data_IF_596201880821
#
_entry.id   IF_596201880821
#
_cell.length_a   1.000
_cell.length_b   1.000
_cell.length_c   1.000
_cell.angle_alpha   90.00
_cell.angle_beta   90.00
_cell.angle_gamma   90.00
#
_symmetry.space_group_name_H-M   'P 1'
#
loop_
_entity.id
_entity.type
_entity.pdbx_description
1 polymer ?
#
# COMPACT_ATOMS: atom_id res chain seq x y z
N UNK A 1 -9.28 -6.53 -34.38
CA UNK A 1 -8.51 -7.69 -34.19
C UNK A 1 -7.37 -7.73 -34.17
N UNK A 2 -6.37 -7.95 -33.43
CA UNK A 2 -5.14 -7.63 -33.37
C UNK A 2 -4.57 -8.65 -34.38
N UNK A 3 -3.27 -8.68 -34.90
CA UNK A 3 -3.14 -9.28 -35.38
C UNK A 3 -2.06 -10.85 -34.74
N UNK A 4 -2.30 -12.43 -35.58
CA UNK A 4 -1.26 -13.28 -34.38
C UNK A 4 0.12 -12.99 -34.22
N UNK A 5 1.00 -12.46 -35.25
CA UNK A 5 2.20 -11.73 -35.06
C UNK A 5 2.05 -10.74 -33.95
N UNK A 6 1.47 -9.92 -33.86
CA UNK A 6 1.23 -8.66 -32.60
C UNK A 6 1.14 -9.35 -31.48
N UNK A 7 0.17 -10.54 -31.31
CA UNK A 7 -0.14 -11.08 -29.93
C UNK A 7 1.21 -12.10 -29.65
N UNK A 8 2.25 -12.28 -30.44
CA UNK A 8 3.50 -12.95 -30.21
C UNK A 8 4.89 -12.18 -29.26
N UNK A 9 4.76 -10.60 -30.02
CA UNK A 9 5.12 -9.67 -29.39
C UNK A 9 4.90 -9.19 -27.95
N UNK A 10 3.50 -8.69 -28.42
CA UNK A 10 2.74 -8.43 -26.60
C UNK A 10 2.84 -9.16 -25.73
N UNK A 11 2.75 -10.78 -25.97
CA UNK A 11 3.56 -11.72 -24.77
C UNK A 11 4.81 -11.84 -24.18
N UNK A 12 5.97 -11.04 -25.45
CA UNK A 12 7.95 -11.08 -24.81
C UNK A 12 7.38 -9.96 -23.59
N UNK A 13 6.68 -9.17 -24.20
CA UNK A 13 6.72 -7.25 -22.73
C UNK A 13 6.13 -7.64 -22.04
N UNK A 14 4.71 -8.15 -22.07
CA UNK A 14 4.03 -8.87 -20.43
C UNK A 14 4.39 -9.89 -19.91
N UNK A 15 5.20 -9.07 -18.43
CA UNK A 15 5.44 -10.21 -17.85
C UNK A 15 4.26 -10.98 -17.02
N UNK A 16 4.28 -12.12 -16.60
CA UNK A 16 2.82 -13.14 -16.46
C UNK A 16 2.71 -12.29 -15.13
N UNK A 17 1.22 -12.31 -14.75
CA UNK A 17 0.70 -12.19 -13.68
C UNK A 17 1.69 -12.46 -12.31
N UNK A 18 1.78 -13.80 -12.20
CA UNK A 18 2.75 -14.53 -10.80
C UNK A 18 3.96 -13.28 -11.31
N UNK A 19 4.51 -13.20 -12.33
CA UNK A 19 5.96 -12.23 -12.26
C UNK A 19 5.87 -10.65 -11.37
N UNK A 20 4.28 -10.31 -12.22
CA UNK A 20 3.94 -8.97 -11.64
C UNK A 20 4.29 -9.24 -9.80
N UNK A 21 2.84 -9.76 -9.91
CA UNK A 21 2.40 -10.26 -8.33
C UNK A 21 3.55 -10.34 -7.53
N UNK A 22 4.25 -11.24 -7.84
CA UNK A 22 6.07 -12.07 -6.82
C UNK A 22 6.60 -10.42 -6.81
N UNK A 23 7.05 -9.92 -7.82
CA UNK A 23 7.76 -8.06 -7.67
C UNK A 23 6.87 -7.35 -6.94
N UNK A 24 5.97 -7.20 -7.41
CA UNK A 24 4.90 -6.20 -5.91
C UNK A 24 4.93 -6.35 -4.88
N UNK A 25 5.12 -7.80 -4.37
CA UNK A 25 5.32 -8.42 -3.34
C UNK A 25 6.50 -8.52 -2.66
N UNK A 26 7.92 -8.41 -3.89
CA UNK A 26 9.24 -8.01 -3.02
C UNK A 26 9.58 -6.94 -2.53
N UNK A 27 9.10 -6.02 -3.52
CA UNK A 27 8.77 -4.64 -3.59
C UNK A 27 8.60 -4.44 -1.79
N UNK A 28 7.30 -4.80 -1.85
CA UNK A 28 6.52 -4.61 -0.54
C UNK A 28 6.73 -4.95 0.88
N UNK A 29 7.73 -6.20 0.73
CA UNK A 29 8.32 -6.48 1.76
C UNK A 29 9.50 -5.92 1.89
N UNK A 30 10.16 -5.05 0.73
CA UNK A 30 11.37 -4.53 1.21
C UNK A 30 11.09 -2.91 1.66
N UNK A 31 10.40 -2.21 1.62
CA UNK A 31 9.88 -1.21 1.59
C UNK A 31 9.45 -1.39 2.89
N UNK A 32 8.68 -2.44 3.58
CA UNK A 32 8.32 -2.35 4.88
C UNK A 32 9.22 -2.10 5.56
N UNK A 33 10.44 -3.27 5.57
CA UNK A 33 11.38 -4.09 6.03
C UNK A 33 12.18 -2.67 6.69
N UNK A 34 12.29 -1.60 5.29
CA UNK A 34 13.37 -0.16 5.52
C UNK A 34 12.75 0.83 6.60
N UNK A 35 11.15 0.33 6.37
CA UNK A 35 10.51 1.62 7.29
C UNK A 35 10.08 1.26 8.60
N UNK A 36 9.94 -0.18 8.58
CA UNK A 36 10.20 -0.69 9.77
C UNK A 36 11.40 -0.38 10.90
N UNK A 37 12.80 -0.64 10.12
CA UNK A 37 13.74 -0.19 10.97
C UNK A 37 14.28 1.05 11.25
N UNK A 38 13.72 2.20 10.76
CA UNK A 38 13.84 3.38 10.59
C UNK A 38 13.20 3.85 11.56
N UNK A 39 11.76 3.23 11.86
CA UNK A 39 10.74 3.87 12.95
C UNK A 39 11.18 3.31 14.56
N UNK A 40 11.77 1.98 14.40
CA UNK A 40 12.11 1.60 15.41
C UNK A 40 12.77 2.90 16.66
N UNK A 41 13.65 3.45 16.02
CA UNK A 41 14.68 4.50 16.65
C UNK A 41 14.29 6.06 15.84
N UNK A 42 13.07 6.42 15.52
CA UNK A 42 12.27 7.45 15.51
C UNK A 42 11.19 7.78 15.67
N UNK A 43 11.01 9.43 16.37
CA UNK A 43 9.72 9.55 16.99
C UNK A 43 8.66 9.88 15.02
N UNK A 44 7.88 9.45 15.39
CA UNK A 44 6.54 9.10 14.27
C UNK A 44 5.39 9.73 14.53
N UNK A 45 5.06 10.17 13.88
CA UNK A 45 3.19 10.28 13.84
C UNK A 45 2.44 9.61 12.75
N UNK A 46 1.73 8.96 13.97
CA UNK A 46 0.69 8.18 12.53
C UNK A 46 -0.58 9.29 11.96
N UNK A 47 -0.98 9.02 10.62
CA UNK A 47 -1.91 9.95 10.29
C UNK A 47 -2.97 8.78 9.92
N UNK A 48 -3.91 8.94 10.33
CA UNK A 48 -5.63 7.73 9.37
C UNK A 48 -6.05 8.50 8.99
N UNK A 49 -6.84 8.24 7.83
CA UNK A 49 -7.65 8.70 6.99
C UNK A 49 -8.84 8.00 6.54
N UNK A 50 -9.55 8.48 6.59
CA UNK A 50 -10.89 7.63 5.84
C UNK A 50 -11.22 8.05 4.71
N UNK A 51 -11.07 7.10 3.65
CA UNK A 51 -11.76 7.24 2.13
C UNK A 51 -12.94 6.21 1.58
N UNK A 52 -13.09 6.52 1.08
CA UNK A 52 -14.83 6.15 0.20
C UNK A 52 -14.05 5.52 -1.13
N UNK A 53 -14.11 4.26 -1.59
CA UNK A 53 -13.85 3.38 -2.55
C UNK A 53 -14.60 3.86 -3.77
N UNK A 54 -14.08 3.45 -5.15
CA UNK A 54 -15.48 3.55 -6.30
C UNK A 54 -16.94 2.88 -5.83
N UNK A 55 -16.20 1.81 -5.47
CA UNK A 55 -17.71 0.93 -4.61
C UNK A 55 -18.85 1.68 -3.54
N UNK A 56 -18.15 2.61 -3.20
CA UNK A 56 -18.75 3.54 -1.79
C UNK A 56 -18.63 2.77 -0.55
N UNK A 57 -17.78 1.75 -0.67
CA UNK A 57 -17.35 1.15 0.54
C UNK A 57 -15.89 2.05 1.07
N UNK A 58 -16.11 1.91 2.69
CA UNK A 58 -15.44 2.65 3.55
C UNK A 58 -14.17 2.40 3.54
N UNK A 59 -12.68 2.92 3.74
CA UNK A 59 -11.55 2.25 3.73
C UNK A 59 -10.60 3.27 4.60
N UNK A 60 -10.03 2.64 5.82
CA UNK A 60 -9.04 3.30 6.32
C UNK A 60 -7.67 3.19 5.98
N UNK A 61 -7.48 4.41 5.61
CA UNK A 61 -5.91 4.42 4.99
C UNK A 61 -5.12 4.78 6.34
N UNK A 62 -3.80 4.40 6.50
CA UNK A 62 -2.68 5.11 7.00
C UNK A 62 -1.20 5.31 6.62
N UNK A 63 -0.84 6.45 7.20
CA UNK A 63 0.48 7.02 6.85
C UNK A 63 0.88 7.06 8.17
N UNK A 64 2.54 6.72 8.19
CA UNK A 64 3.80 7.29 9.11
C UNK A 64 4.31 8.43 8.93
N UNK A 65 4.41 9.77 9.46
CA UNK A 65 5.44 10.73 9.37
C UNK A 65 6.49 10.41 9.74
N UNK A 66 7.56 11.05 9.15
CA UNK A 66 8.78 10.84 10.44
C UNK A 66 10.08 11.64 9.56
N UNK A 67 10.73 12.25 10.08
CA UNK A 67 11.98 13.03 10.09
C UNK A 67 12.47 11.73 9.83
N UNK A 68 13.74 12.04 8.55
CA UNK A 68 14.73 11.16 7.94
C UNK A 68 15.75 11.40 7.59
N UNK A 69 16.79 12.56 8.65
CA UNK A 69 17.59 13.16 8.10
C UNK A 69 17.09 14.50 8.05
N UNK A 70 17.14 15.81 6.55
CA UNK A 70 16.67 17.14 6.54
C UNK A 70 15.29 16.62 6.02
N UNK A 71 14.68 15.48 5.95
CA UNK A 71 13.48 15.77 4.77
C UNK A 71 12.59 15.05 6.15
N UNK A 72 11.51 15.45 5.84
CA UNK A 72 10.22 14.84 6.42
C UNK A 72 9.60 13.91 5.53
N UNK A 73 9.03 12.38 6.09
CA UNK A 73 8.99 10.99 4.98
C UNK A 73 7.60 10.84 5.77
N UNK A 74 6.87 10.95 4.64
CA UNK A 74 4.98 10.66 4.75
C UNK A 74 5.16 9.01 3.86
N UNK A 75 5.46 7.95 4.33
CA UNK A 75 5.14 6.84 4.33
C UNK A 75 3.66 6.39 4.35
N UNK A 76 2.94 5.82 3.31
CA UNK A 76 1.90 5.10 3.38
C UNK A 76 2.57 3.50 3.63
N UNK A 77 1.30 3.17 4.60
CA UNK A 77 1.63 1.47 5.49
C UNK A 77 0.46 0.97 5.01
N UNK A 78 -0.63 1.05 4.99
CA UNK A 78 -1.83 0.58 4.40
C UNK A 78 -3.09 1.05 3.69
N UNK A 79 -4.00 0.83 3.34
CA UNK A 79 -5.51 0.81 3.03
C UNK A 79 -6.14 -0.59 3.33
N UNK A 80 -7.44 -0.42 4.23
CA UNK A 80 -7.81 -1.85 4.53
C UNK A 80 -9.62 -1.12 4.35
N UNK A 81 -10.40 -2.12 4.05
CA UNK A 81 -12.04 -1.74 4.14
C UNK A 81 -12.17 -1.60 5.71
N UNK A 82 -13.49 -0.85 5.95
CA UNK A 82 -13.86 -1.25 6.61
C UNK A 82 -15.20 -2.11 6.75
N UNK A 83 -15.02 -3.24 7.15
CA UNK A 83 -16.15 -3.71 6.50
C UNK A 83 -17.91 -3.77 7.34
N UNK A 84 -17.40 -2.78 8.63
CA UNK A 84 -18.71 -2.84 9.46
C UNK A 84 -18.66 -1.69 9.25
N UNK A 85 -18.94 -0.52 10.74
CA UNK A 85 -18.82 0.54 10.67
C UNK A 85 -17.76 1.91 10.48
N UNK A 86 -17.91 2.90 10.72
CA UNK A 86 -16.83 4.39 10.77
C UNK A 86 -16.45 4.48 11.80
N UNK A 87 -17.21 3.61 12.81
CA UNK A 87 -16.55 4.06 14.74
C UNK A 87 -15.00 4.36 14.98
N UNK A 88 -14.93 5.23 15.99
CA UNK A 88 -13.42 4.48 16.94
C UNK A 88 -13.10 3.27 16.68
N UNK A 89 -13.98 2.38 17.35
CA UNK A 89 -14.26 0.77 17.54
C UNK A 89 -13.38 0.13 16.31
N UNK A 90 -14.29 0.25 15.51
CA UNK A 90 -13.80 -0.32 13.97
C UNK A 90 -11.91 0.24 13.53
N UNK A 91 -12.57 1.36 13.74
CA UNK A 91 -11.11 1.72 13.67
C UNK A 91 -9.47 1.43 14.49
N UNK A 92 -10.10 1.02 15.36
CA UNK A 92 -9.12 0.86 16.77
C UNK A 92 -9.29 -0.79 16.44
N UNK A 93 -9.69 -1.67 16.08
CA UNK A 93 -10.12 -3.35 15.62
C UNK A 93 -9.28 -3.24 13.70
N UNK A 94 -9.66 -2.46 13.41
CA UNK A 94 -8.37 -2.68 12.29
C UNK A 94 -6.87 -2.16 12.04
N UNK A 95 -6.83 -1.50 13.31
CA UNK A 95 -5.25 -1.06 12.84
C UNK A 95 -4.31 -1.75 14.41
N UNK A 96 -5.45 -2.25 15.77
CA UNK A 96 -4.76 -2.64 16.77
C UNK A 96 -4.83 -4.29 16.64
#
# INVERSE_FOLDING_TARGET
>A
MLGPETVGQISKVLLSNDTVHRCITDMSIDIQSNVREKLKNTQFALQLDESTDISGKSQLISFARFVNGPEIIEQFLFCRELVTTTTGADIFICYC
#
